data_IF_626748223778
#
_entry.id   IF_626748223778
#
_cell.length_a   1.000
_cell.length_b   1.000
_cell.length_c   1.000
_cell.angle_alpha   90.00
_cell.angle_beta   90.00
_cell.angle_gamma   90.00
#
_symmetry.space_group_name_H-M   'P 1'
#
loop_
_entity.id
_entity.type
_entity.pdbx_description
1 polymer ?
#
# COMPACT_ATOMS: atom_id res chain seq x y z
N UNK A 1 -34.33 22.03 7.22
CA UNK A 1 -32.80 22.96 6.90
C UNK A 1 -32.20 22.36 8.08
N UNK A 2 -31.36 21.01 8.05
CA UNK A 2 -30.64 20.62 8.55
C UNK A 2 -29.08 19.68 8.40
N UNK A 3 -28.16 20.64 8.50
CA UNK A 3 -26.56 20.67 8.25
C UNK A 3 -26.38 19.18 8.04
N UNK A 4 -26.10 18.60 7.47
CA UNK A 4 -25.23 17.27 7.17
C UNK A 4 -23.79 18.27 7.84
N UNK A 5 -22.91 17.37 8.25
CA UNK A 5 -21.69 17.68 8.55
C UNK A 5 -20.58 16.84 7.70
N UNK A 6 -19.10 17.71 7.55
CA UNK A 6 -18.26 16.71 6.86
C UNK A 6 -17.99 15.50 7.13
N UNK A 7 -17.92 14.78 7.27
CA UNK A 7 -17.40 13.32 7.87
C UNK A 7 -17.48 12.39 6.50
N UNK A 8 -16.57 12.57 5.48
CA UNK A 8 -16.27 11.28 4.53
C UNK A 8 -15.69 11.36 3.70
N UNK A 9 -14.06 10.83 4.41
CA UNK A 9 -12.80 10.50 4.03
C UNK A 9 -12.23 9.09 4.89
N UNK A 10 -12.45 8.30 4.96
CA UNK A 10 -12.79 7.08 6.08
C UNK A 10 -12.39 5.63 5.16
N UNK A 11 -11.61 5.62 4.34
CA UNK A 11 -11.50 4.12 4.06
C UNK A 11 -9.36 3.56 3.50
N UNK A 12 -8.52 4.71 3.04
CA UNK A 12 -7.90 4.66 2.88
C UNK A 12 -7.04 4.84 3.86
N UNK A 13 -6.97 4.89 5.07
CA UNK A 13 -6.88 5.46 6.51
C UNK A 13 -6.86 3.83 7.38
N UNK A 14 -7.37 3.07 7.22
CA UNK A 14 -7.31 1.79 7.74
C UNK A 14 -5.65 1.15 8.22
N UNK A 15 -4.88 0.83 6.76
CA UNK A 15 -3.25 1.04 7.32
C UNK A 15 -2.90 2.07 7.29
N UNK A 16 -3.25 3.56 7.50
CA UNK A 16 -3.06 4.60 7.90
C UNK A 16 -3.12 5.07 9.11
N UNK A 17 -3.88 4.46 10.10
CA UNK A 17 -4.43 4.57 11.51
C UNK A 17 -3.78 3.73 12.04
N UNK A 18 -2.62 2.33 11.60
CA UNK A 18 -1.75 1.75 12.20
C UNK A 18 0.01 2.31 12.46
N UNK A 19 -0.47 3.48 11.35
CA UNK A 19 1.09 3.59 11.42
C UNK A 19 1.06 5.83 11.39
N UNK A 20 0.05 6.22 11.71
CA UNK A 20 -0.38 7.76 12.21
C UNK A 20 0.34 8.42 11.09
N UNK A 21 -0.36 8.34 9.72
CA UNK A 21 -0.39 9.49 9.04
C UNK A 21 -0.67 9.00 7.55
N UNK A 22 -1.62 9.73 6.28
CA UNK A 22 -1.66 9.73 4.96
C UNK A 22 -0.65 8.61 4.73
N UNK A 23 -0.38 7.22 4.43
CA UNK A 23 0.51 6.11 3.60
C UNK A 23 1.74 6.19 3.93
N UNK A 24 2.67 5.34 4.19
CA UNK A 24 3.84 5.24 4.14
C UNK A 24 4.32 5.49 2.63
N UNK A 25 3.74 4.93 1.78
CA UNK A 25 4.34 5.22 0.11
C UNK A 25 3.95 6.79 0.34
N UNK A 26 3.62 7.54 0.84
CA UNK A 26 3.40 9.26 0.84
C UNK A 26 4.58 9.77 1.12
N UNK A 27 5.66 8.67 2.43
CA UNK A 27 6.54 9.54 2.66
C UNK A 27 7.47 9.10 1.81
N UNK A 28 7.84 7.56 1.29
CA UNK A 28 8.54 7.25 -0.09
C UNK A 28 8.97 7.34 -0.78
N UNK A 29 7.48 8.02 -1.44
CA UNK A 29 7.57 8.42 -2.64
C UNK A 29 7.56 9.97 -2.72
N UNK A 30 6.93 10.62 -1.29
CA UNK A 30 6.92 12.06 -1.66
C UNK A 30 9.18 12.34 -1.10
N UNK A 31 10.06 11.45 -1.01
CA UNK A 31 10.81 11.67 -1.07
C UNK A 31 11.92 11.56 -1.90
N UNK A 32 11.92 11.11 -3.05
CA UNK A 32 12.19 10.25 -4.07
C UNK A 32 11.57 10.90 -5.07
N UNK A 33 10.69 11.20 -5.36
CA UNK A 33 9.96 11.92 -7.03
C UNK A 33 10.34 13.61 -6.66
N UNK A 34 11.02 13.77 -6.66
CA UNK A 34 11.98 15.53 -6.93
C UNK A 34 10.87 15.86 -7.66
N UNK A 35 10.64 16.99 -7.09
CA UNK A 35 9.39 18.02 -7.66
C UNK A 35 10.10 18.42 -9.28
N UNK A 36 10.04 17.34 -10.52
CA UNK A 36 9.63 18.01 -11.51
C UNK A 36 8.60 18.82 -12.16
N UNK A 37 8.46 19.90 -11.98
CA UNK A 37 7.54 21.12 -12.57
C UNK A 37 5.97 20.16 -12.68
N UNK A 38 5.79 20.22 -11.15
CA UNK A 38 4.22 19.30 -11.27
C UNK A 38 3.39 20.95 -11.80
N UNK A 39 2.34 20.42 -12.75
CA UNK A 39 1.41 20.87 -13.52
C UNK A 39 0.38 22.06 -11.99
N UNK A 40 0.09 22.96 -11.83
CA UNK A 40 -0.44 23.41 -10.80
C UNK A 40 -1.71 21.66 -10.89
N UNK A 41 -1.82 21.51 -9.67
CA UNK A 41 -3.31 20.83 -9.82
C UNK A 41 -4.53 20.84 -10.26
N UNK A 42 -5.36 22.04 -10.35
CA UNK A 42 -6.19 22.80 -11.26
C UNK A 42 -5.80 22.50 -12.37
N UNK A 43 -4.31 22.18 -13.30
CA UNK A 43 -4.99 22.36 -14.97
C UNK A 43 -4.19 20.90 -15.18
N UNK A 44 -4.18 20.04 -14.31
CA UNK A 44 -4.10 18.17 -14.30
C UNK A 44 -5.21 17.71 -14.98
N UNK A 45 -6.21 17.75 -15.51
CA UNK A 45 -7.06 17.53 -16.17
C UNK A 45 -6.98 18.24 -17.49
N UNK A 46 -6.77 19.24 -17.93
CA UNK A 46 -6.27 19.78 -19.05
C UNK A 46 -5.25 19.47 -19.70
N UNK A 47 -3.91 19.32 -18.97
CA UNK A 47 -2.72 18.67 -19.57
C UNK A 47 -3.04 17.67 -19.56
N UNK A 48 -3.95 16.39 -19.00
CA UNK A 48 -3.79 14.94 -19.63
C UNK A 48 -4.78 15.12 -20.22
N UNK A 49 -5.86 15.64 -20.89
CA UNK A 49 -6.84 15.83 -22.37
C UNK A 49 -5.88 16.13 -23.25
N UNK A 50 -4.58 16.93 -23.19
CA UNK A 50 -3.94 17.04 -24.04
C UNK A 50 -3.15 16.53 -24.82
N UNK A 51 -2.29 15.76 -23.64
CA UNK A 51 -1.70 14.52 -23.62
C UNK A 51 -2.67 13.75 -24.36
N UNK A 52 -3.72 13.09 -23.59
CA UNK A 52 -4.25 11.99 -24.88
C UNK A 52 -4.55 12.57 -25.80
N UNK A 53 -4.99 13.50 -26.42
CA UNK A 53 -5.29 14.32 -28.02
C UNK A 53 -4.11 13.99 -28.55
N UNK A 54 -2.17 13.81 -27.97
CA UNK A 54 -1.42 13.75 -28.55
C UNK A 54 -1.14 12.91 -28.68
N UNK A 55 -1.75 11.51 -27.99
CA UNK A 55 -1.49 10.02 -28.01
C UNK A 55 -2.92 9.69 -29.35
N UNK A 56 -3.37 9.93 -29.65
CA UNK A 56 -4.20 10.21 -30.91
C UNK A 56 -3.52 9.75 -31.64
N UNK A 57 -2.87 11.11 -32.29
CA UNK A 57 -1.62 11.06 -33.28
C UNK A 57 -0.68 10.10 -33.50
N UNK A 58 0.15 9.61 -32.09
CA UNK A 58 1.19 9.27 -32.04
C UNK A 58 0.85 8.42 -31.07
N UNK A 59 0.39 7.35 -30.99
CA UNK A 59 -0.26 6.65 -30.00
C UNK A 59 0.86 5.48 -29.86
N UNK A 60 1.88 5.37 -30.49
CA UNK A 60 3.20 4.84 -30.13
C UNK A 60 4.11 5.21 -29.13
N UNK A 61 4.10 7.22 -29.15
CA UNK A 61 5.06 7.42 -28.62
C UNK A 61 5.26 7.24 -26.71
N UNK A 62 6.12 6.45 -25.95
CA UNK A 62 6.57 5.74 -24.66
C UNK A 62 7.06 7.08 -24.04
N UNK A 63 7.15 8.13 -24.48
CA UNK A 63 7.58 9.11 -23.75
C UNK A 63 6.12 10.17 -23.31
N UNK A 64 5.40 10.06 -24.08
CA UNK A 64 3.93 10.59 -23.65
C UNK A 64 3.08 9.87 -23.25
N UNK A 65 3.24 8.02 -22.81
CA UNK A 65 2.68 7.33 -22.37
C UNK A 65 3.50 7.80 -20.92
N UNK A 66 4.38 7.78 -20.55
CA UNK A 66 4.92 7.81 -19.18
C UNK A 66 4.47 9.00 -18.61
N UNK A 67 4.01 10.62 -19.56
CA UNK A 67 3.20 12.02 -18.97
C UNK A 67 2.37 11.70 -18.16
N UNK A 68 1.53 11.06 -19.62
CA UNK A 68 0.38 11.00 -19.16
C UNK A 68 0.10 10.29 -17.94
N UNK A 69 0.64 8.79 -17.93
CA UNK A 69 0.81 8.14 -16.53
C UNK A 69 1.14 8.65 -15.21
N UNK A 70 2.13 9.22 -14.87
CA UNK A 70 3.04 10.35 -14.13
C UNK A 70 1.20 11.45 -13.98
N UNK A 71 0.85 12.12 -14.78
CA UNK A 71 -0.11 13.10 -14.49
C UNK A 71 -1.63 12.64 -13.73
N UNK A 72 -2.74 11.67 -14.58
CA UNK A 72 -2.96 10.75 -14.53
C UNK A 72 -3.15 10.09 -12.84
N UNK A 73 -2.02 9.93 -12.70
CA UNK A 73 -1.68 9.28 -11.20
C UNK A 73 -1.99 10.75 -10.25
N UNK A 74 -1.01 11.53 -10.46
CA UNK A 74 -0.81 12.64 -9.75
C UNK A 74 -2.37 13.60 -9.41
N UNK A 75 -3.33 13.87 -10.18
CA UNK A 75 -4.25 13.82 -10.55
C UNK A 75 -4.97 12.75 -9.60
N UNK A 76 -5.29 11.43 -9.62
CA UNK A 76 -5.76 10.53 -8.98
C UNK A 76 -5.44 10.65 -7.39
N UNK A 77 -4.50 11.14 -7.12
CA UNK A 77 -4.10 11.38 -6.01
C UNK A 77 -4.87 12.80 -5.33
N UNK A 78 -4.86 13.74 -5.55
CA UNK A 78 -5.58 14.81 -5.78
C UNK A 78 -7.19 14.87 -5.68
N UNK A 79 -7.79 14.22 -6.73
CA UNK A 79 -9.55 13.78 -6.54
C UNK A 79 -9.88 12.98 -5.86
N UNK A 80 -9.03 11.71 -5.37
CA UNK A 80 -8.64 10.47 -4.94
C UNK A 80 -9.69 9.77 -5.78
N UNK A 81 -9.25 9.94 -7.22
CA UNK A 81 -10.11 8.84 -8.15
C UNK A 81 -9.82 7.77 -8.23
N UNK A 82 -10.05 6.87 -8.16
CA UNK A 82 -9.59 5.23 -8.37
C UNK A 82 -9.76 4.69 -9.88
N UNK A 83 -10.16 5.53 -10.81
CA UNK A 83 -10.40 5.42 -12.22
C UNK A 83 -9.32 5.79 -12.61
N UNK A 84 -8.98 7.05 -12.56
CA UNK A 84 -7.57 7.49 -12.96
C UNK A 84 -6.14 6.78 -12.78
N UNK A 85 -6.42 6.42 -11.54
CA UNK A 85 -5.33 5.88 -11.09
C UNK A 85 -5.30 3.87 -12.34
N UNK A 86 -6.46 3.66 -12.40
CA UNK A 86 -6.05 2.52 -13.67
C UNK A 86 -5.77 2.82 -14.95
N UNK A 87 -6.40 4.31 -15.16
CA UNK A 87 -5.60 4.53 -16.81
C UNK A 87 -3.89 5.04 -16.53
N UNK A 88 -3.64 5.36 -15.50
CA UNK A 88 -2.01 5.23 -15.16
C UNK A 88 -1.58 3.81 -15.54
N UNK A 89 -1.97 3.34 -14.71
CA UNK A 89 -1.44 2.13 -14.78
C UNK A 89 -1.39 1.28 -16.43
N UNK A 90 -2.61 1.66 -17.04
CA UNK A 90 -2.91 1.57 -18.26
C UNK A 90 -1.44 1.30 -19.46
N UNK A 91 -1.61 2.66 -19.20
CA UNK A 91 -0.01 3.81 -19.55
C UNK A 91 1.44 3.05 -19.57
N UNK A 92 1.67 2.71 -17.76
CA UNK A 92 2.62 1.99 -17.38
C UNK A 92 2.84 0.33 -18.23
N UNK A 93 1.52 -0.23 -18.21
CA UNK A 93 1.62 -1.27 -18.86
C UNK A 93 1.65 -1.24 -19.99
N UNK A 94 1.36 -0.52 -21.03
CA UNK A 94 1.56 -0.70 -22.55
C UNK A 94 3.26 -0.05 -22.72
N UNK A 95 4.31 1.10 -21.58
CA UNK A 95 5.33 1.02 -21.93
C UNK A 95 5.70 -0.44 -21.90
N UNK A 96 5.84 -1.53 -20.39
CA UNK A 96 6.35 -2.38 -20.21
C UNK A 96 5.50 -3.87 -21.56
N UNK A 97 4.62 -3.46 -22.20
CA UNK A 97 4.87 -4.47 -23.29
C UNK A 97 5.47 -4.00 -24.66
N UNK A 98 6.12 -2.62 -24.66
CA UNK A 98 6.62 -2.63 -25.56
C UNK A 98 8.33 -2.69 -25.49
N UNK A 99 8.47 -2.40 -24.00
CA UNK A 99 9.90 -2.27 -23.24
C UNK A 99 9.83 -3.07 -22.14
N UNK A 100 9.63 -4.55 -21.95
CA UNK A 100 9.69 -5.44 -21.23
C UNK A 100 10.27 -4.79 -20.02
N UNK A 101 11.75 -4.41 -19.84
CA UNK A 101 12.88 -4.18 -18.87
C UNK A 101 12.69 -1.95 -18.66
N UNK A 102 11.79 -1.60 -19.02
CA UNK A 102 12.25 -0.56 -18.55
C UNK A 102 11.90 0.26 -17.05
N UNK A 103 12.71 0.72 -16.98
CA UNK A 103 13.13 0.53 -15.46
C UNK A 103 12.06 1.59 -14.89
N UNK A 104 11.56 2.91 -15.32
CA UNK A 104 10.60 3.44 -14.57
C UNK A 104 9.49 3.12 -14.47
N UNK A 105 9.12 2.48 -16.20
CA UNK A 105 7.91 1.57 -15.88
C UNK A 105 7.20 0.62 -14.89
N UNK A 106 8.48 -0.01 -14.32
CA UNK A 106 8.50 -1.06 -13.58
C UNK A 106 8.42 -0.41 -12.07
N UNK A 107 9.07 0.89 -11.62
CA UNK A 107 9.15 1.22 -10.38
C UNK A 107 8.29 1.60 -10.10
N UNK A 108 7.01 2.48 -11.26
CA UNK A 108 6.13 3.32 -10.58
C UNK A 108 5.18 2.61 -10.68
N UNK A 109 5.11 1.32 -11.63
CA UNK A 109 4.20 0.21 -11.29
C UNK A 109 4.13 -0.58 -9.81
N UNK A 110 5.45 -1.07 -9.68
CA UNK A 110 5.38 -1.22 -8.32
C UNK A 110 4.87 -0.24 -6.91
N UNK A 111 5.57 0.44 -7.27
CA UNK A 111 4.46 1.52 -6.04
C UNK A 111 3.06 2.41 -6.39
N UNK A 112 2.48 2.14 -7.43
CA UNK A 112 1.10 1.70 -7.85
C UNK A 112 0.58 0.68 -7.58
N UNK A 113 1.38 -0.44 -7.58
CA UNK A 113 0.77 -1.71 -6.82
C UNK A 113 0.74 -1.62 -5.01
N UNK A 114 1.68 -1.38 -5.06
CA UNK A 114 2.18 -1.17 -3.26
C UNK A 114 1.11 -0.56 -2.60
N UNK A 115 0.85 0.72 -3.30
CA UNK A 115 -0.57 1.84 -2.75
C UNK A 115 -1.79 1.10 -2.93
N UNK A 116 -2.36 0.12 -4.07
CA UNK A 116 -3.34 -0.14 -4.06
C UNK A 116 -3.63 -1.45 -2.97
N UNK A 117 -2.11 -2.01 -2.32
CA UNK A 117 -2.00 -2.91 -1.67
C UNK A 117 -2.12 -3.99 -2.50
N UNK A 118 -1.47 -4.36 -3.87
CA UNK A 118 -1.39 -5.36 -4.43
C UNK A 118 -0.31 -5.85 -4.36
N UNK A 119 0.44 -6.16 -3.55
CA UNK A 119 2.03 -6.70 -3.35
C UNK A 119 2.26 -7.75 -3.65
N UNK A 120 1.52 -8.89 -4.60
CA UNK A 120 2.28 -9.79 -4.77
C UNK A 120 2.86 -9.16 -6.36
N UNK A 121 2.04 -8.09 -7.12
CA UNK A 121 2.62 -7.61 -8.28
C UNK A 121 3.82 -6.35 -7.92
N UNK A 122 3.46 -5.86 -6.71
CA UNK A 122 4.66 -5.19 -6.01
C UNK A 122 6.04 -5.64 -6.01
N UNK A 123 5.72 -6.97 -5.57
CA UNK A 123 7.01 -7.66 -5.65
C UNK A 123 7.77 -7.96 -6.90
N UNK A 124 6.91 -8.92 -7.07
CA UNK A 124 7.03 -9.18 -9.00
C UNK A 124 7.70 -8.23 -9.57
N UNK A 125 7.25 -6.22 -9.86
CA UNK A 125 7.97 -5.69 -10.44
C UNK A 125 9.46 -5.39 -10.07
N UNK A 126 9.53 -5.35 -8.81
CA UNK A 126 10.42 -4.82 -7.35
C UNK A 126 11.49 -5.96 -8.01
N UNK A 127 11.24 -6.82 -7.55
CA UNK A 127 12.93 -8.41 -7.88
C UNK A 127 12.97 -8.23 -9.46
N UNK A 128 12.15 -7.40 -10.50
CA UNK A 128 12.60 -7.52 -11.40
C UNK A 128 13.41 -6.37 -11.81
N UNK A 129 12.96 -5.40 -11.53
CA UNK A 129 13.96 -3.93 -11.22
C UNK A 129 15.25 -4.11 -10.64
N UNK A 130 15.18 -5.09 -9.54
CA UNK A 130 16.30 -5.39 -8.93
C UNK A 130 17.36 -6.08 -9.88
N UNK A 131 17.01 -6.75 -10.26
CA UNK A 131 17.58 -7.94 -11.43
C UNK A 131 18.05 -7.04 -12.55
N UNK A 132 17.26 -6.29 -13.17
CA UNK A 132 18.12 -4.99 -13.69
C UNK A 132 19.22 -4.44 -13.09
N UNK A 133 18.84 -3.87 -11.98
CA UNK A 133 19.91 -2.54 -11.75
C UNK A 133 19.53 -3.55 -9.79
N UNK A 134 20.58 -3.89 -9.60
CA UNK A 134 21.34 -4.65 -8.38
C UNK A 134 21.59 -4.02 -7.41
N UNK A 135 22.20 -2.43 -7.51
CA UNK A 135 22.70 -1.64 -7.12
C UNK A 135 21.32 -0.50 -6.80
N UNK A 136 20.03 -0.67 -7.10
CA UNK A 136 18.87 0.33 -7.25
C UNK A 136 19.03 0.48 -5.68
N UNK A 137 19.11 1.21 -4.90
CA UNK A 137 18.98 0.73 -3.12
C UNK A 137 17.50 1.49 -3.15
N UNK A 138 16.94 2.26 -3.77
CA UNK A 138 15.33 2.40 -3.79
C UNK A 138 14.47 1.29 -3.96
N UNK A 139 14.99 0.42 -5.19
CA UNK A 139 14.00 -0.67 -5.33
C UNK A 139 14.49 -1.56 -4.14
N UNK A 140 15.77 -1.69 -3.78
CA UNK A 140 15.49 -2.56 -2.60
C UNK A 140 14.76 -2.21 -1.67
N UNK A 141 14.65 -0.90 -1.36
CA UNK A 141 13.93 -0.36 -0.08
C UNK A 141 12.61 -0.70 0.09
N UNK A 142 12.12 -0.22 -1.28
CA UNK A 142 10.74 -0.14 -1.95
C UNK A 142 10.29 -1.84 -1.62
N UNK A 143 11.08 -2.81 -1.83
CA UNK A 143 10.77 -4.31 -2.31
C UNK A 143 10.55 -4.72 -0.74
N UNK A 144 11.99 -4.31 0.16
CA UNK A 144 11.69 -4.47 1.94
C UNK A 144 10.59 -3.90 2.35
N UNK A 145 9.80 -3.23 2.12
CA UNK A 145 8.72 -2.62 2.40
C UNK A 145 7.24 -3.62 2.25
N UNK A 146 7.29 -3.79 0.74
CA UNK A 146 6.35 -4.74 0.43
C UNK A 146 6.44 -5.85 0.99
N UNK A 147 7.43 -6.22 1.47
CA UNK A 147 8.11 -7.44 2.10
C UNK A 147 7.14 -7.31 3.51
N UNK A 148 7.69 -6.50 4.34
CA UNK A 148 6.88 -6.20 5.38
C UNK A 148 5.19 -5.88 5.56
N UNK A 149 4.68 -5.69 4.70
CA UNK A 149 3.52 -5.24 4.54
C UNK A 149 2.91 -6.78 4.11
N UNK A 150 3.65 -7.68 3.23
CA UNK A 150 3.24 -8.92 3.06
C UNK A 150 3.42 -9.90 4.09
N UNK A 151 3.57 -9.88 5.33
CA UNK A 151 4.21 -10.61 6.73
C UNK A 151 5.60 -11.31 6.01
N UNK A 152 6.26 -11.25 5.12
CA UNK A 152 7.60 -11.30 4.65
C UNK A 152 8.71 -10.27 5.72
N UNK A 153 8.76 -10.12 6.57
CA UNK A 153 9.43 -9.45 7.47
C UNK A 153 10.93 -9.39 7.71
N UNK A 154 11.11 -11.28 8.05
CA UNK A 154 12.53 -11.49 7.82
C UNK A 154 13.54 -11.42 6.97
N UNK A 155 12.60 -11.96 5.77
CA UNK A 155 13.34 -11.51 4.23
C UNK A 155 13.39 -9.91 4.35
N UNK A 156 12.92 -9.12 4.62
CA UNK A 156 13.01 -7.85 4.82
C UNK A 156 14.30 -7.45 5.50
N UNK A 157 14.51 -7.52 6.43
CA UNK A 157 15.56 -7.66 7.57
C UNK A 157 16.52 -7.68 7.20
N UNK A 158 16.81 -9.04 6.42
CA UNK A 158 18.20 -9.00 5.59
C UNK A 158 18.77 -8.42 3.89
N UNK A 159 17.24 -7.73 3.68
CA UNK A 159 17.46 -7.35 2.65
C UNK A 159 17.52 -5.64 2.92
N UNK A 160 16.83 -5.20 4.22
CA UNK A 160 17.48 -3.45 4.57
C UNK A 160 19.10 -3.87 5.32
N UNK A 161 19.53 -4.89 6.06
CA UNK A 161 20.78 -5.05 7.06
C UNK A 161 21.79 -4.92 5.42
N UNK A 162 21.38 -5.31 4.48
CA UNK A 162 22.36 -5.63 3.54
C UNK A 162 22.48 -3.65 2.53
N UNK A 163 21.50 -3.06 2.60
CA UNK A 163 21.50 -2.01 1.92
C UNK A 163 22.40 -0.88 3.34
N UNK A 164 21.77 -1.25 4.37
CA UNK A 164 22.48 -0.03 5.59
C UNK A 164 23.75 -0.15 5.44
N UNK A 165 24.21 -1.51 5.57
CA UNK A 165 25.83 -1.95 5.32
C UNK A 165 26.47 -1.02 4.90
N UNK A 166 25.97 -1.30 3.23
CA UNK A 166 26.71 -0.50 1.89
C UNK A 166 26.39 0.82 2.00
N UNK A 167 25.22 1.47 2.94
CA UNK A 167 24.64 2.69 2.68
C UNK A 167 24.37 3.64 4.47
N UNK A 168 25.74 3.46 5.02
CA UNK A 168 24.83 3.79 6.69
C UNK A 168 24.10 4.91 6.71
N UNK A 169 24.02 6.04 6.02
CA UNK A 169 23.41 7.38 6.29
C UNK A 169 22.02 7.22 6.12
N UNK A 170 21.28 6.28 4.94
CA UNK A 170 20.10 6.31 4.85
C UNK A 170 18.75 6.33 5.49
N UNK A 171 18.11 6.69 5.38
CA UNK A 171 17.36 7.29 6.51
C UNK A 171 15.97 6.21 6.60
N UNK A 172 15.70 5.76 4.90
CA UNK A 172 14.82 5.26 4.41
C UNK A 172 14.57 3.71 4.56
N UNK A 173 16.05 2.62 4.33
CA UNK A 173 15.89 1.51 5.15
C UNK A 173 15.77 1.09 6.45
N UNK A 174 16.65 2.21 7.36
CA UNK A 174 16.70 2.28 8.69
C UNK A 174 15.02 2.14 9.37
N UNK A 175 14.34 3.28 8.85
CA UNK A 175 13.16 3.04 9.15
C UNK A 175 12.01 1.80 9.12
N UNK A 176 13.00 1.08 7.39
CA UNK A 176 12.22 0.44 7.34
C UNK A 176 12.67 -0.77 7.65
N UNK A 177 13.27 -0.78 8.93
CA UNK A 177 13.76 -1.77 9.45
C UNK A 177 13.28 -2.04 11.22
N UNK A 178 13.01 -0.38 11.13
CA UNK A 178 11.74 -0.58 12.27
C UNK A 178 10.88 -1.12 12.22
N UNK A 179 10.03 -0.63 10.97
CA UNK A 179 8.97 -1.53 10.66
C UNK A 179 9.10 -2.89 10.49
N UNK A 180 9.57 -3.45 10.01
CA UNK A 180 9.71 -5.05 10.31
C UNK A 180 10.12 -5.74 11.85
N UNK A 181 10.75 -5.02 12.10
CA UNK A 181 10.95 -5.71 13.84
C UNK A 181 9.39 -5.00 14.51
N UNK A 182 9.11 -4.08 14.26
CA UNK A 182 7.77 -4.28 14.85
C UNK A 182 6.76 -5.38 14.53
N UNK A 183 6.98 -5.68 13.11
CA UNK A 183 5.67 -6.66 12.50
C UNK A 183 5.96 -7.71 13.12
N UNK A 184 7.76 -8.21 13.32
CA UNK A 184 7.38 -9.46 13.96
C UNK A 184 7.37 -9.56 15.73
N UNK A 185 6.96 -8.51 16.07
CA UNK A 185 6.44 -8.11 17.60
C UNK A 185 8.27 -8.08 18.34
N UNK A 186 9.27 -8.38 17.76
CA UNK A 186 10.53 -7.09 18.62
C UNK A 186 10.58 -6.23 18.37
N UNK A 187 9.40 -5.87 19.43
CA UNK A 187 9.36 -4.87 20.17
C UNK A 187 10.54 -3.68 20.17
N UNK A 188 11.78 -4.24 21.58
CA UNK A 188 13.11 -3.43 21.90
C UNK A 188 13.64 -3.49 20.45
N UNK A 189 14.30 -4.31 19.42
CA UNK A 189 14.68 -4.07 17.99
C UNK A 189 13.67 -2.68 17.40
N UNK A 190 12.69 -3.03 17.65
CA UNK A 190 12.15 -2.19 16.62
C UNK A 190 11.73 -0.51 17.28
N UNK A 191 11.97 -0.33 18.71
CA UNK A 191 12.50 1.08 19.22
C UNK A 191 13.87 1.49 18.85
N UNK A 192 14.91 0.85 18.94
CA UNK A 192 16.16 0.94 18.82
C UNK A 192 16.27 1.26 17.17
N UNK A 193 15.49 0.53 16.36
CA UNK A 193 16.01 0.50 14.99
C UNK A 193 15.21 2.05 14.71
N UNK A 194 14.29 2.23 15.23
CA UNK A 194 13.29 3.49 15.14
C UNK A 194 14.59 4.59 15.67
N UNK A 195 15.08 4.83 16.95
CA UNK A 195 15.63 5.34 17.44
C UNK A 195 16.92 5.79 16.14
N UNK A 196 17.80 4.79 16.16
CA UNK A 196 18.58 4.54 15.31
C UNK A 196 18.82 5.67 13.98
N UNK A 197 17.08 5.37 13.94
CA UNK A 197 16.93 6.88 12.07
C UNK A 197 16.83 7.75 12.59
N UNK A 198 16.44 7.90 13.83
CA UNK A 198 16.44 9.75 13.89
C UNK A 198 17.47 10.26 13.57
N UNK A 199 18.81 9.86 13.73
CA UNK A 199 19.91 10.66 13.28
C UNK A 199 20.20 10.97 11.96
N UNK A 200 19.37 10.22 11.36
CA UNK A 200 19.44 10.45 9.42
C UNK A 200 17.78 10.85 9.25
N UNK A 201 16.92 11.58 10.15
CA UNK A 201 15.62 11.83 9.78
C UNK A 201 15.84 13.58 8.53
N UNK A 202 15.40 13.28 7.68
CA UNK A 202 15.54 14.59 6.69
C UNK A 202 14.84 15.76 7.22
N UNK A 203 13.77 15.93 7.93
CA UNK A 203 13.19 16.84 8.73
C UNK A 203 12.32 16.78 9.80
N UNK A 204 11.62 17.43 10.64
CA UNK A 204 11.00 17.64 11.68
C UNK A 204 10.09 16.78 11.79
N UNK A 205 9.75 16.62 10.57
CA UNK A 205 8.00 15.91 10.11
C UNK A 205 8.20 14.48 10.43
N UNK A 206 9.54 14.31 9.87
CA UNK A 206 10.28 12.39 10.15
C UNK A 206 10.68 11.95 11.37
N UNK A 207 11.01 13.19 12.15
CA UNK A 207 11.46 12.82 13.54
C UNK A 207 9.48 12.81 14.51
N UNK A 208 9.33 13.62 14.40
CA UNK A 208 7.92 13.30 14.96
C UNK A 208 7.16 12.08 14.79
N UNK A 209 7.15 11.44 13.17
CA UNK A 209 6.33 10.41 13.22
C UNK A 209 6.74 8.95 13.86
N UNK A 210 8.52 9.72 13.88
CA UNK A 210 9.47 8.42 14.29
C UNK A 210 8.94 8.50 15.96
N UNK A 211 9.14 9.62 16.77
CA UNK A 211 8.47 9.52 17.58
C UNK A 211 7.18 8.87 18.57
N UNK A 212 6.17 9.24 17.21
CA UNK A 212 4.49 8.60 17.73
C UNK A 212 5.03 6.92 17.33
N UNK A 213 6.12 6.71 16.69
CA UNK A 213 5.87 5.26 16.18
C UNK A 213 6.37 4.71 17.33
N UNK A 214 7.43 5.12 18.10
CA UNK A 214 7.83 4.41 19.11
C UNK A 214 7.22 4.64 20.36
N UNK A 215 6.85 5.30 21.23
CA UNK A 215 5.38 5.89 21.83
C UNK A 215 4.28 4.46 21.12
N UNK A 216 3.99 3.86 20.00
CA UNK A 216 2.71 3.52 19.29
C UNK A 216 3.12 1.68 20.01
N UNK A 217 4.69 1.88 19.84
CA UNK A 217 5.48 0.00 20.02
C UNK A 217 4.33 -0.45 21.57
N UNK A 218 4.63 0.43 22.45
CA UNK A 218 4.29 -0.61 23.75
C UNK A 218 2.47 -0.39 24.14
N UNK A 219 1.98 0.90 23.37
CA UNK A 219 0.64 1.18 23.76
C UNK A 219 -0.36 0.62 22.83
N UNK A 220 -0.23 -0.24 22.18
CA UNK A 220 -1.31 -1.11 20.97
C UNK A 220 -1.36 -2.71 21.23
N UNK A 221 -2.26 -3.54 21.25
CA UNK A 221 -2.24 -4.69 21.46
C UNK A 221 -2.21 -4.75 19.79
N UNK A 222 -1.42 -6.20 19.21
CA UNK A 222 -1.37 -6.58 17.63
C UNK A 222 -2.56 -6.77 17.54
N UNK A 223 -2.52 -5.88 16.06
CA UNK A 223 -4.07 -5.54 15.17
C UNK A 223 -4.54 -7.01 15.16
N UNK A 224 -5.89 -7.22 15.43
CA UNK A 224 -6.93 -8.34 15.36
C UNK A 224 -7.64 -8.18 13.89
N UNK A 225 -7.92 -9.37 13.27
CA UNK A 225 -9.02 -9.64 12.38
C UNK A 225 -10.10 -8.79 12.34
N UNK A 226 -10.52 -9.26 13.53
CA UNK A 226 -11.86 -8.78 14.06
C UNK A 226 -11.55 -6.71 14.49
N UNK A 227 -11.11 -7.02 14.53
CA UNK A 227 -10.39 -5.15 15.02
C UNK A 227 -11.07 -4.78 13.82
N UNK A 228 -9.98 -5.39 12.58
CA UNK A 228 -10.35 -4.36 11.56
C UNK A 228 -11.09 -4.77 10.53
N UNK A 229 -12.25 -5.65 10.90
CA UNK A 229 -13.38 -6.30 9.97
C UNK A 229 -14.41 -5.37 10.81
N UNK A 230 -14.48 -5.00 12.19
CA UNK A 230 -15.56 -4.26 12.41
C UNK A 230 -15.13 -2.32 12.09
N UNK A 231 -13.88 -1.98 12.33
CA UNK A 231 -13.49 -1.07 11.78
C UNK A 231 -13.59 -0.87 10.38
N UNK A 232 -13.74 -1.26 9.47
CA UNK A 232 -13.49 -1.14 8.13
C UNK A 232 -15.09 -0.58 7.51
N UNK A 233 -14.80 0.79 7.01
CA UNK A 233 -16.16 1.54 6.77
C UNK A 233 -16.81 0.83 5.58
N UNK A 234 -16.83 -0.25 5.22
CA UNK A 234 -17.60 -0.38 3.64
C UNK A 234 -18.18 -1.75 4.57
N UNK A 235 -17.12 -2.80 5.43
CA UNK A 235 -17.51 -4.37 5.65
C UNK A 235 -18.02 -4.26 6.54
N UNK A 236 -17.79 -3.21 8.10
CA UNK A 236 -17.86 -3.30 9.55
C UNK A 236 -19.69 -2.84 9.42
N UNK A 237 -20.14 -2.07 8.81
CA UNK A 237 -21.76 -1.46 8.61
C UNK A 237 -22.42 -2.92 8.20
N UNK A 238 -22.20 -4.05 7.39
CA UNK A 238 -22.51 -4.76 7.40
C UNK A 238 -22.49 -5.92 8.03
N UNK A 239 -21.36 -6.20 9.03
CA UNK A 239 -21.21 -7.32 9.82
C UNK A 239 -22.44 -8.28 10.74
N UNK A 240 -23.17 -8.85 11.00
CA UNK A 240 -24.06 -9.21 11.59
C UNK A 240 -23.99 -9.80 12.65
N UNK A 241 -22.70 -11.14 12.25
CA UNK A 241 -21.78 -11.09 13.75
C UNK A 241 -20.67 -12.08 13.29
N UNK A 242 -19.75 -12.06 13.99
CA UNK A 242 -18.05 -12.97 14.12
C UNK A 242 -18.49 -13.71 14.94
N UNK A 243 -18.01 -15.19 14.88
CA UNK A 243 -18.09 -16.08 15.63
C UNK A 243 -16.46 -16.20 15.61
N UNK A 244 -15.20 -16.41 16.49
CA UNK A 244 -14.42 -17.04 16.94
C UNK A 244 -14.55 -18.93 17.09
N UNK A 245 -14.93 -19.88 16.04
CA UNK A 245 -14.96 -21.19 16.47
C UNK A 245 -13.83 -21.71 17.26
N UNK A 246 -12.81 -21.01 17.65
CA UNK A 246 -11.50 -21.97 17.87
C UNK A 246 -10.79 -22.62 17.04
N UNK A 247 -9.28 -22.76 16.90
CA UNK A 247 -8.98 -23.31 16.03
C UNK A 247 -7.77 -22.86 14.90
N UNK A 248 -8.28 -21.33 15.06
CA UNK A 248 -7.81 -20.45 14.26
C UNK A 248 -8.88 -19.99 13.12
N UNK A 249 -9.72 -20.46 13.15
CA UNK A 249 -10.83 -20.04 12.30
C UNK A 249 -11.87 -18.61 12.65
N UNK A 250 -11.99 -17.83 11.87
CA UNK A 250 -13.03 -16.01 11.99
C UNK A 250 -13.79 -16.65 11.22
N UNK A 251 -14.99 -17.08 11.57
CA UNK A 251 -16.90 -16.66 10.10
C UNK A 251 -17.13 -15.40 10.29
N UNK A 252 -17.41 -15.00 9.90
CA UNK A 252 -17.82 -13.33 9.38
C UNK A 252 -19.03 -13.78 8.92
N UNK A 253 -20.40 -13.23 9.52
CA UNK A 253 -21.45 -13.11 8.81
C UNK A 253 -22.22 -11.95 7.90
N UNK A 254 -22.27 -11.09 6.77
CA UNK A 254 -22.30 -10.35 6.26
C UNK A 254 -24.04 -10.33 5.48
N UNK A 255 -24.78 -8.82 5.59
CA UNK A 255 -25.79 -8.38 5.11
C UNK A 255 -25.61 -8.06 3.83
N UNK A 256 -26.17 -8.75 2.47
CA UNK A 256 -26.18 -7.49 1.35
C UNK A 256 -25.04 -7.10 1.11
N UNK A 257 -24.01 -7.96 1.42
CA UNK A 257 -22.94 -7.26 0.43
C UNK A 257 -22.35 -7.81 -0.61
N UNK A 258 -21.93 -7.07 -1.51
CA UNK A 258 -22.10 -7.47 -2.66
C UNK A 258 -20.91 -7.43 -3.90
N UNK A 259 -20.36 -8.70 -3.32
CA UNK A 259 -19.24 -9.29 -3.62
C UNK A 259 -19.26 -9.78 -5.43
N UNK A 260 -20.21 -10.29 -5.65
CA UNK A 260 -20.11 -10.76 -7.32
C UNK A 260 -20.32 -9.47 -7.79
N UNK A 261 -20.92 -8.44 -7.20
CA UNK A 261 -21.06 -7.12 -8.31
C UNK A 261 -19.97 -6.19 -8.04
N UNK A 262 -18.99 -7.11 -7.72
CA UNK A 262 -18.05 -6.09 -7.47
C UNK A 262 -16.86 -5.84 -8.49
N UNK A 263 -16.41 -5.29 -9.20
CA UNK A 263 -15.53 -5.09 -10.37
C UNK A 263 -14.31 -6.01 -10.01
N UNK A 264 -13.71 -7.05 -10.84
CA UNK A 264 -12.63 -7.99 -10.05
C UNK A 264 -11.25 -7.12 -9.69
N UNK A 265 -11.19 -6.20 -10.24
CA UNK A 265 -9.82 -4.89 -9.67
C UNK A 265 -10.16 -4.90 -7.93
N UNK A 266 -11.70 -4.39 -7.94
CA UNK A 266 -12.24 -4.18 -6.73
C UNK A 266 -12.59 -4.94 -5.39
N UNK A 267 -12.74 -6.14 -6.17
CA UNK A 267 -12.46 -7.57 -5.23
C UNK A 267 -10.92 -8.08 -5.00
N UNK A 268 -10.12 -7.87 -5.72
CA UNK A 268 -8.64 -8.41 -5.49
C UNK A 268 -8.28 -7.57 -4.87
N UNK A 269 -8.74 -6.15 -4.64
CA UNK A 269 -7.78 -5.31 -3.45
C UNK A 269 -8.46 -5.43 -2.25
N UNK A 270 -9.82 -5.27 -2.11
CA UNK A 270 -10.41 -5.90 -1.33
C UNK A 270 -9.90 -7.22 -0.49
N UNK A 271 -9.39 -8.33 -0.91
CA UNK A 271 -9.17 -9.79 -0.70
C UNK A 271 -7.91 -9.31 -0.37
N UNK A 272 -6.96 -8.58 -1.15
CA UNK A 272 -5.82 -8.77 -0.46
C UNK A 272 -5.87 -7.91 1.09
N UNK A 273 -6.24 -6.83 1.11
CA UNK A 273 -6.63 -5.97 2.30
C UNK A 273 -7.09 -6.81 3.63
N UNK A 274 -7.98 -7.67 3.13
CA UNK A 274 -8.18 -9.23 4.05
C UNK A 274 -7.63 -9.65 4.74
N UNK A 275 -6.39 -10.25 3.65
CA UNK A 275 -5.24 -11.31 3.61
C UNK A 275 -4.50 -10.82 4.59
N UNK A 276 -4.40 -9.26 4.24
CA UNK A 276 -3.26 -8.84 5.33
C UNK A 276 -3.01 -8.72 6.26
N UNK A 277 -4.88 -8.28 6.51
CA UNK A 277 -5.22 -8.13 7.85
C UNK A 277 -5.25 -9.40 9.10
N UNK A 278 -5.61 -10.62 8.21
CA UNK A 278 -4.91 -11.57 8.47
C UNK A 278 -3.50 -12.34 9.19
N UNK A 279 -2.95 -11.95 7.96
CA UNK A 279 -1.28 -12.49 8.29
C UNK A 279 -0.64 -12.06 9.49
N UNK A 280 -0.98 -10.90 10.11
CA UNK A 280 -0.92 -9.95 11.26
C UNK A 280 -1.73 -10.58 12.51
N UNK A 281 -2.83 -11.19 12.28
CA UNK A 281 -3.36 -11.74 13.35
C UNK A 281 -2.81 -13.55 13.87
N UNK A 282 -2.37 -13.11 14.93
CA UNK A 282 -1.48 -14.46 15.76
C UNK A 282 -2.86 -15.68 15.99
N UNK A 283 -3.83 -15.57 16.12
CA UNK A 283 -4.51 -16.30 16.86
C UNK A 283 -5.59 -16.74 15.47
N UNK A 284 -5.79 -16.32 14.44
CA UNK A 284 -6.43 -16.54 13.20
C UNK A 284 -5.53 -16.69 12.20
N UNK A 285 -5.69 -18.24 11.54
CA UNK A 285 -4.83 -18.63 10.32
C UNK A 285 -6.22 -18.42 8.79
N UNK A 286 -7.40 -18.65 9.45
CA UNK A 286 -8.61 -18.60 8.37
C UNK A 286 -9.10 -18.13 8.79
N UNK A 287 -10.03 -16.99 8.11
CA UNK A 287 -11.23 -16.49 7.99
C UNK A 287 -12.45 -16.82 6.70
N UNK A 288 -13.67 -16.80 6.78
CA UNK A 288 -14.71 -16.95 5.92
C UNK A 288 -15.92 -15.77 6.29
N UNK A 289 -16.17 -15.27 5.09
CA UNK A 289 -16.97 -14.48 4.72
C UNK A 289 -17.96 -15.54 4.22
N UNK A 290 -19.62 -14.77 4.92
CA UNK A 290 -20.78 -16.07 4.57
C UNK A 290 -21.70 -14.50 4.36
N UNK A 291 -22.53 -14.67 3.22
CA UNK A 291 -24.07 -14.20 3.41
C UNK A 291 -24.67 -14.83 4.10
N UNK A 292 -25.53 -13.47 5.36
CA UNK A 292 -26.23 -13.84 6.29
C UNK A 292 -27.79 -14.29 6.45
N UNK A 293 -28.31 -14.36 4.73
CA UNK A 293 -29.50 -14.76 5.05
C UNK A 293 -29.48 -15.82 4.27
N UNK A 294 -28.75 -16.13 3.12
CA UNK A 294 -28.51 -17.38 2.51
C UNK A 294 -27.57 -18.47 2.96
N UNK A 295 -26.65 -17.98 3.79
CA UNK A 295 -25.40 -18.75 4.80
C UNK A 295 -24.46 -19.18 3.26
N UNK A 296 -24.59 -18.47 2.09
CA UNK A 296 -23.26 -18.72 1.04
C UNK A 296 -22.58 -18.23 1.14
N UNK A 297 -20.75 -18.89 1.03
CA UNK A 297 -19.57 -18.34 1.35
C UNK A 297 -19.63 -17.32 -0.24
N UNK A 298 -18.86 -16.15 0.60
CA UNK A 298 -18.58 -15.11 -0.18
C UNK A 298 -16.86 -14.95 -0.41
N UNK A 299 -16.47 -14.97 0.70
CA UNK A 299 -15.13 -15.22 0.73
C UNK A 299 -14.51 -16.08 1.96
N UNK A 300 -13.31 -16.65 1.02
CA UNK A 300 -12.20 -17.43 2.47
C UNK A 300 -11.03 -17.23 1.80
N UNK A 301 -10.18 -16.91 3.19
CA UNK A 301 -8.92 -16.33 3.13
C UNK A 301 -8.38 -17.05 4.25
N UNK A 302 -7.26 -17.50 3.69
CA UNK A 302 -6.25 -18.44 5.20
C UNK A 302 -4.89 -17.98 4.61
N UNK A 303 -3.92 -18.50 5.95
CA UNK A 303 -2.38 -18.08 5.82
C UNK A 303 -1.98 -19.36 4.92
N UNK A 304 -0.52 -19.16 3.71
CA UNK A 304 -0.42 -19.70 3.16
C UNK A 304 0.55 -20.90 4.05
#
# INVERSE_FOLDING_TARGET
MTRIGPFAITIAVAFGLWFGATSLSDFLSNQYRRRENHANPTELPEAVAALEKQLESDGSNLQLHMKAAQMLYEEARSSRNSALIMKAVEHYAFILRREPNNRDALGELAALCFEQGILDKAEEYLRRLISIEPDNIRARTDLALVLVQSGKAEESIGLLNAVIKDNPALFPPRFALALAYRVLGEREKAKQAAQDSLAYAPDETARQRIARFVEGIDETPPPTLEAFIRSHSILGPKVTSIEDNGQGLLTVKLREFPIENMPPVARNVFTSKLQQALIFDKQINKCILLDSESGKQLIEIAEE
#
